data_IF_724550529353
#
_entry.id   IF_724550529353
#
_cell.length_a   1.000
_cell.length_b   1.000
_cell.length_c   1.000
_cell.angle_alpha   90.00
_cell.angle_beta   90.00
_cell.angle_gamma   90.00
#
_symmetry.space_group_name_H-M   'P 1'
#
loop_
_entity.id
_entity.type
_entity.pdbx_description
1 polymer ?
#
# COMPACT_ATOMS: atom_id res chain seq x y z
N UNK A 1 15.88 3.76 1.77
CA UNK A 1 15.23 3.72 3.29
C UNK A 1 14.39 2.20 2.95
N UNK A 2 14.10 1.64 4.19
CA UNK A 2 12.79 0.52 4.16
C UNK A 2 11.74 0.75 4.69
N UNK A 3 10.51 1.12 4.23
CA UNK A 3 8.99 1.39 4.34
C UNK A 3 8.37 0.42 4.26
N UNK A 4 7.54 0.34 5.65
CA UNK A 4 6.62 -0.97 5.73
C UNK A 4 4.97 -0.02 5.77
N UNK A 5 4.06 0.14 4.74
CA UNK A 5 2.75 0.35 5.21
C UNK A 5 1.69 -0.31 4.80
N UNK A 6 1.08 -0.31 6.46
CA UNK A 6 0.08 -1.00 7.03
C UNK A 6 -1.37 -0.46 6.99
N UNK A 7 -2.17 -0.67 5.72
CA UNK A 7 -3.41 -0.16 5.56
C UNK A 7 -4.63 -1.03 5.29
N UNK A 8 -6.23 -0.72 5.96
CA UNK A 8 -7.11 -1.34 6.31
C UNK A 8 -8.17 -0.76 4.61
N UNK A 9 -6.78 -0.27 3.47
CA UNK A 9 -7.71 0.25 2.44
C UNK A 9 -6.60 -0.25 1.65
N UNK A 10 -7.30 -1.45 0.79
CA UNK A 10 -6.42 -1.65 -0.74
C UNK A 10 -7.49 -2.73 -1.77
N UNK A 11 -6.91 -2.62 -3.03
CA UNK A 11 -7.89 -3.31 -3.92
C UNK A 11 -8.58 -4.99 -3.69
N UNK A 12 -9.71 -5.07 -3.72
CA UNK A 12 -10.73 -3.95 -4.74
C UNK A 12 -11.41 -2.61 -4.37
N UNK A 13 -10.99 -2.08 -3.78
CA UNK A 13 -11.88 -0.52 -3.53
C UNK A 13 -11.16 0.44 -4.12
N UNK A 14 -12.08 1.13 -4.38
CA UNK A 14 -11.86 2.41 -5.75
C UNK A 14 -11.93 3.42 -5.11
N UNK A 15 -11.73 4.02 -3.94
CA UNK A 15 -11.47 5.09 -3.02
C UNK A 15 -10.17 5.27 -3.54
N UNK A 16 -10.88 7.08 -2.80
CA UNK A 16 -9.32 8.12 -3.01
C UNK A 16 -7.63 7.77 -1.94
N UNK A 17 -8.32 6.70 -1.02
CA UNK A 17 -7.10 6.30 -0.43
C UNK A 17 -6.07 4.96 -0.93
N UNK A 18 -6.79 4.31 -2.01
CA UNK A 18 -5.89 3.05 -2.38
C UNK A 18 -5.34 3.67 -3.37
N UNK A 19 -5.71 4.98 -4.14
CA UNK A 19 -5.52 5.47 -5.23
C UNK A 19 -4.00 6.44 -4.85
N UNK A 20 -4.24 7.22 -3.43
CA UNK A 20 -3.01 7.97 -3.22
C UNK A 20 -1.82 6.93 -2.42
N UNK A 21 -2.37 5.54 -1.76
CA UNK A 21 -1.36 4.76 -1.37
C UNK A 21 -0.58 4.03 -2.60
N UNK A 22 -1.21 3.73 -3.69
CA UNK A 22 -0.33 3.69 -4.82
C UNK A 22 0.42 4.03 -5.50
N UNK A 23 0.06 5.81 -5.77
CA UNK A 23 0.99 6.37 -6.29
C UNK A 23 1.76 6.47 -5.14
N UNK A 24 2.32 6.90 -4.34
CA UNK A 24 2.52 7.22 -3.30
C UNK A 24 3.87 5.65 -3.16
N UNK A 25 3.58 4.66 -2.77
CA UNK A 25 4.07 3.76 -3.35
C UNK A 25 5.09 3.49 -4.16
N UNK A 26 4.44 3.99 -5.82
CA UNK A 26 5.18 3.93 -7.04
C UNK A 26 6.02 5.38 -6.58
N UNK A 27 6.30 6.44 -6.13
CA UNK A 27 6.98 6.86 -6.02
C UNK A 27 8.37 7.37 -5.53
N UNK A 28 7.64 6.51 -4.50
CA UNK A 28 9.02 6.30 -3.25
C UNK A 28 9.96 5.31 -3.63
N UNK A 29 9.06 3.91 -4.54
CA UNK A 29 10.16 2.93 -5.29
C UNK A 29 10.76 3.79 -5.95
N UNK A 30 10.58 4.85 -7.27
CA UNK A 30 11.29 5.65 -8.05
C UNK A 30 12.28 5.86 -7.40
N UNK A 31 12.06 6.52 -6.19
CA UNK A 31 13.40 7.98 -5.48
C UNK A 31 14.19 6.33 -4.75
N UNK A 32 13.67 5.25 -5.17
CA UNK A 32 15.19 4.03 -4.40
C UNK A 32 14.86 3.59 -3.21
N UNK A 33 13.55 3.80 -3.06
CA UNK A 33 13.05 2.83 -1.49
C UNK A 33 12.57 1.74 -1.41
N UNK A 34 12.82 0.97 -0.49
CA UNK A 34 12.00 -0.51 -0.72
C UNK A 34 10.84 -0.80 0.15
N UNK A 35 9.74 -0.33 -0.63
CA UNK A 35 8.10 -0.49 -0.08
C UNK A 35 7.50 -1.74 -0.13
N UNK A 36 7.40 -2.10 0.82
CA UNK A 36 6.34 -2.99 1.33
C UNK A 36 5.51 -2.81 1.89
N UNK A 37 3.96 -3.63 1.74
CA UNK A 37 2.59 -3.39 2.27
C UNK A 37 2.13 -4.57 2.96
N UNK A 38 1.41 -3.69 3.88
CA UNK A 38 0.59 -5.21 4.60
C UNK A 38 -0.60 -4.68 4.42
N UNK A 39 -1.61 -5.65 3.83
CA UNK A 39 -3.19 -5.38 3.49
C UNK A 39 -3.50 -6.13 3.89
N UNK A 40 -4.93 -6.51 3.94
CA UNK A 40 -6.23 -7.24 4.25
C UNK A 40 -6.43 -8.31 3.58
N UNK A 41 -6.20 -8.14 2.28
CA UNK A 41 -5.79 -9.59 0.94
C UNK A 41 -4.81 -10.39 1.49
N UNK A 42 -3.93 -10.07 2.50
CA UNK A 42 -3.35 -11.44 3.15
C UNK A 42 -4.07 -12.28 4.48
N UNK A 43 -5.20 -11.50 5.25
CA UNK A 43 -5.69 -11.63 6.03
C UNK A 43 -7.36 -11.65 6.08
N UNK A 44 -7.77 -13.58 6.41
CA UNK A 44 -9.03 -13.79 6.33
C UNK A 44 -9.70 -12.92 7.85
N UNK A 45 -10.86 -12.31 7.33
CA UNK A 45 -12.03 -12.24 8.88
C UNK A 45 -12.45 -13.08 8.84
N UNK A 46 -12.62 -13.41 10.37
CA UNK A 46 -13.70 -14.77 10.65
C UNK A 46 -14.61 -13.85 11.08
#
# INVERSE_FOLDING_TARGET
MRIMIVTDAWEPQVNGVVRTLKQTTYELQKMGHQVEMITPTEFKTI
#
